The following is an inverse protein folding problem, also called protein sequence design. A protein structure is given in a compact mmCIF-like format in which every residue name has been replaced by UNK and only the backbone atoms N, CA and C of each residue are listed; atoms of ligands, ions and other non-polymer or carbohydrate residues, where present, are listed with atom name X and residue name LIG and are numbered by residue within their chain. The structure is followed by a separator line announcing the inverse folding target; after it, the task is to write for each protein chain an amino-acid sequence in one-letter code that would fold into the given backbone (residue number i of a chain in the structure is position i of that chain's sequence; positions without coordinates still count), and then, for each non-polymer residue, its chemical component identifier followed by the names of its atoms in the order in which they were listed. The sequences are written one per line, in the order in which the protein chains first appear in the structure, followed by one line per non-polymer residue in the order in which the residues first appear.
data_IF_640436899206
#
_entry.id   IF_640436899206
#
_cell.length_a   1.000
_cell.length_b   1.000
_cell.length_c   1.000
_cell.angle_alpha   90.00
_cell.angle_beta   90.00
_cell.angle_gamma   90.00
#
_symmetry.space_group_name_H-M   'P 1'
#
loop_
_entity.id
_entity.type
_entity.pdbx_description
1 polymer ?
#
# COMPACT_ATOMS: atom_id res chain seq x y z
N UNK A 1 -17.94 22.02 10.66
CA UNK A 1 -16.81 21.91 9.70
C UNK A 1 -16.11 20.77 10.41
N UNK A 2 -15.78 20.76 11.51
CA UNK A 2 -15.21 19.17 12.31
C UNK A 2 -16.18 18.59 12.76
N UNK A 3 -17.66 18.41 12.65
CA UNK A 3 -18.49 17.34 12.78
C UNK A 3 -18.21 16.26 11.21
N UNK A 4 -18.30 17.25 10.08
CA UNK A 4 -18.23 16.47 9.16
C UNK A 4 -16.83 16.15 8.43
N UNK A 5 -15.70 16.55 9.33
CA UNK A 5 -14.47 16.28 8.94
C UNK A 5 -14.26 14.75 9.31
N UNK A 6 -14.22 14.82 10.84
CA UNK A 6 -14.64 14.05 11.59
C UNK A 6 -15.02 12.29 11.23
N UNK A 7 -16.46 13.07 10.65
CA UNK A 7 -17.42 12.11 9.97
C UNK A 7 -16.31 11.28 8.89
N UNK A 8 -16.00 12.15 8.26
CA UNK A 8 -15.46 11.75 6.49
C UNK A 8 -13.96 11.03 7.19
N UNK A 9 -13.27 11.39 7.98
CA UNK A 9 -11.95 10.68 8.83
C UNK A 9 -12.44 9.18 9.01
N UNK A 10 -13.26 9.11 9.94
CA UNK A 10 -13.73 8.00 10.11
C UNK A 10 -14.20 6.85 9.27
N UNK A 11 -15.04 7.36 8.40
CA UNK A 11 -15.44 6.78 7.49
C UNK A 11 -14.18 6.44 6.56
N UNK A 12 -13.28 7.14 6.52
CA UNK A 12 -11.92 6.45 5.67
C UNK A 12 -11.01 5.86 6.93
N UNK A 13 -11.23 5.80 8.05
CA UNK A 13 -10.44 4.78 9.25
C UNK A 13 -10.99 3.83 8.97
N UNK A 14 -12.47 3.53 8.98
CA UNK A 14 -12.99 2.50 9.07
C UNK A 14 -12.68 1.29 8.10
N UNK A 15 -13.11 2.28 6.70
CA UNK A 15 -12.60 1.34 5.20
C UNK A 15 -11.40 1.00 5.84
N UNK A 16 -9.86 1.81 5.73
CA UNK A 16 -8.69 0.98 6.23
C UNK A 16 -8.25 -0.36 6.88
N UNK A 17 -9.35 -0.42 8.11
CA UNK A 17 -9.44 -1.09 8.98
C UNK A 17 -9.93 -2.25 8.32
N UNK A 18 -10.98 -2.56 7.88
CA UNK A 18 -11.68 -3.60 6.94
C UNK A 18 -10.81 -3.80 6.16
N UNK A 19 -10.60 -3.40 5.29
CA UNK A 19 -9.84 -3.95 4.05
C UNK A 19 -8.41 -4.26 4.90
N UNK A 20 -8.40 -4.11 5.45
CA UNK A 20 -6.12 -4.81 6.27
C UNK A 20 -6.61 -5.78 6.72
N UNK A 21 -7.81 -5.95 7.42
CA UNK A 21 -8.56 -7.24 8.31
C UNK A 21 -8.72 -8.61 7.00
N UNK A 22 -9.52 -7.68 6.05
CA UNK A 22 -10.32 -8.56 5.33
C UNK A 22 -8.53 -9.42 4.64
N UNK A 23 -7.85 -8.41 4.23
CA UNK A 23 -6.68 -8.55 3.24
C UNK A 23 -5.66 -9.70 4.11
N UNK A 24 -5.36 -9.71 5.40
CA UNK A 24 -4.97 -10.16 6.05
C UNK A 24 -5.52 -11.55 6.70
N UNK A 25 -7.25 -11.51 6.70
CA UNK A 25 -6.98 -13.37 6.73
C UNK A 25 -7.27 -13.85 5.30
N UNK A 26 -7.51 -13.15 3.99
CA UNK A 26 -7.31 -13.72 2.91
C UNK A 26 -5.95 -13.98 2.81
N UNK A 27 -4.77 -13.64 3.21
CA UNK A 27 -3.38 -13.63 3.08
C UNK A 27 -3.15 -14.84 4.07
N UNK A 28 -3.84 -15.35 4.97
CA UNK A 28 -3.64 -16.28 5.86
C UNK A 28 -4.38 -17.49 5.03
N UNK A 29 -5.49 -17.48 4.29
CA UNK A 29 -6.13 -18.41 4.05
C UNK A 29 -5.71 -19.27 2.77
N UNK A 30 -4.77 -18.17 1.72
CA UNK A 30 -4.69 -18.44 0.49
C UNK A 30 -3.07 -18.20 0.72
N UNK A 31 -2.05 -17.92 1.10
CA UNK A 31 -0.79 -18.16 1.24
C UNK A 31 -0.36 -19.32 2.15
N UNK A 32 0.56 -19.68 1.58
CA UNK A 32 1.72 -20.78 2.37
C UNK A 32 2.81 -20.25 2.48
N UNK A 33 3.61 -19.73 3.41
CA UNK A 33 5.12 -19.14 3.73
C UNK A 33 6.00 -20.39 3.82
N UNK A 34 5.57 -21.98 4.16
CA UNK A 34 6.06 -23.21 3.96
C UNK A 34 6.49 -23.37 2.53
N UNK A 35 5.66 -23.19 1.58
CA UNK A 35 5.87 -23.65 0.30
C UNK A 35 7.49 -22.97 -0.39
N UNK A 36 7.80 -22.09 0.69
CA UNK A 36 9.40 -21.17 0.18
C UNK A 36 10.47 -21.81 0.38
N UNK A 37 10.22 -23.03 1.40
CA UNK A 37 11.13 -24.09 1.52
C UNK A 37 11.41 -25.24 1.30
N UNK A 38 9.87 -25.80 0.16
CA UNK A 38 9.67 -27.06 -0.46
C UNK A 38 10.58 -27.54 -1.15
N UNK A 39 11.31 -26.56 -1.59
CA UNK A 39 12.39 -26.80 -3.47
C UNK A 39 14.07 -26.35 -2.38
N UNK A 40 14.62 -26.43 -1.14
CA UNK A 40 15.48 -26.20 -1.00
C UNK A 40 16.61 -27.68 -0.66
N UNK A 41 17.76 -27.04 -1.69
CA UNK A 41 18.47 -28.31 -1.61
C UNK A 41 19.66 -27.88 -0.58
N UNK A 42 20.11 -28.70 0.57
CA UNK A 42 19.43 -30.03 1.25
C UNK A 42 17.81 -29.60 1.56
N UNK A 43 17.40 -30.59 1.64
CA UNK A 43 15.70 -30.22 2.29
C UNK A 43 15.79 -30.26 3.33
N UNK A 44 15.17 -29.08 3.87
CA UNK A 44 15.03 -29.15 5.52
C UNK A 44 14.10 -29.66 5.77
N UNK A 45 14.16 -29.92 7.27
CA UNK A 45 12.77 -30.87 8.28
C UNK A 45 12.02 -29.83 8.57
N UNK A 46 10.97 -30.56 8.61
CA UNK A 46 9.26 -30.00 9.26
C UNK A 46 9.95 -28.57 10.72
N UNK A 47 10.65 -29.23 11.56
CA UNK A 47 11.00 -28.59 12.78
C UNK A 47 12.08 -27.50 12.29
N UNK A 48 13.10 -27.60 11.31
CA UNK A 48 13.83 -26.57 11.12
C UNK A 48 13.11 -25.25 10.34
N UNK A 49 12.13 -25.55 9.82
CA UNK A 49 10.93 -24.69 8.92
C UNK A 49 10.08 -23.91 10.07
N UNK A 50 9.48 -24.40 10.86
CA UNK A 50 8.95 -24.12 11.88
C UNK A 50 9.78 -23.05 12.63
N UNK A 51 11.15 -23.44 13.18
CA UNK A 51 11.99 -22.79 14.20
C UNK A 51 11.93 -21.23 13.19
N UNK A 52 11.80 -21.48 12.02
CA UNK A 52 12.28 -20.27 10.88
C UNK A 52 10.84 -19.14 10.95
N UNK A 53 10.11 -19.83 10.76
CA UNK A 53 8.86 -19.30 10.83
C UNK A 53 7.77 -18.99 12.27
N UNK A 54 8.30 -18.98 13.32
CA UNK A 54 7.99 -18.71 14.64
C UNK A 54 8.10 -17.43 14.76
N UNK A 55 9.24 -17.55 14.78
CA UNK A 55 9.86 -16.10 15.19
C UNK A 55 9.63 -14.55 14.49
N UNK A 56 8.83 -15.19 12.95
CA UNK A 56 8.43 -14.15 12.00
C UNK A 56 6.73 -14.26 12.17
N UNK A 57 6.03 -14.58 13.12
CA UNK A 57 4.53 -15.09 12.80
C UNK A 57 4.11 -15.76 11.45
N UNK A 58 4.85 -16.47 11.10
CA UNK A 58 4.60 -16.80 9.77
C UNK A 58 4.15 -18.67 9.78
N UNK A 59 4.44 -19.14 11.18
CA UNK A 59 3.91 -20.58 11.33
C UNK A 59 2.44 -20.73 11.21
N UNK A 60 1.98 -21.59 11.00
CA UNK A 60 0.75 -22.18 11.08
C UNK A 60 -0.15 -23.33 12.47
N UNK A 61 1.41 -23.16 13.22
CA UNK A 61 1.00 -23.96 14.57
C UNK A 61 0.28 -23.01 15.74
N UNK A 62 0.47 -22.01 14.93
CA UNK A 62 -0.31 -20.28 15.83
C UNK A 62 -1.38 -20.43 15.61
N UNK A 63 -2.58 -20.59 16.59
CA UNK A 63 -4.09 -20.24 16.79
C UNK A 63 -4.12 -18.88 15.66
N UNK A 64 -4.96 -18.94 14.42
CA UNK A 64 -5.27 -17.67 13.56
C UNK A 64 -5.90 -16.01 14.99
N UNK A 65 -6.25 -16.48 15.29
CA UNK A 65 -7.04 -15.36 16.05
C UNK A 65 -5.85 -14.66 16.98
N UNK A 66 -5.02 -15.53 17.54
CA UNK A 66 -4.10 -15.06 18.60
C UNK A 66 -2.61 -14.63 17.82
N UNK A 67 -2.50 -15.17 16.48
CA UNK A 67 -1.52 -14.29 15.80
C UNK A 67 -2.01 -12.66 15.53
N UNK A 68 -3.16 -13.20 14.73
CA UNK A 68 -4.14 -11.65 14.58
C UNK A 68 -3.92 -10.91 15.87
N UNK A 69 -4.09 -11.37 16.58
CA UNK A 69 -4.64 -10.44 17.91
C UNK A 69 -3.02 -9.80 18.36
N UNK A 70 -2.24 -10.47 18.57
CA UNK A 70 -0.45 -10.32 18.72
C UNK A 70 -0.14 -8.74 17.75
N UNK A 71 -0.37 -9.27 16.22
CA UNK A 71 -0.09 -8.48 15.09
C UNK A 71 -0.44 -7.11 15.21
N UNK A 72 -2.12 -7.15 15.29
CA UNK A 72 -2.75 -5.88 15.73
C UNK A 72 -2.18 -5.03 16.89
N UNK A 73 -2.24 -5.94 17.97
CA UNK A 73 -1.63 -5.04 19.25
C UNK A 73 0.09 -4.73 19.01
N UNK A 74 0.48 -5.40 18.10
CA UNK A 74 1.96 -4.77 18.05
C UNK A 74 1.74 -3.29 17.02
N UNK A 75 1.25 -3.18 15.75
CA UNK A 75 0.62 -2.22 15.30
C UNK A 75 0.37 -1.22 15.99
N UNK A 76 -0.60 -1.55 16.98
CA UNK A 76 -1.60 0.09 17.75
C UNK A 76 -0.08 0.53 18.95
N UNK A 77 0.36 -0.30 19.41
CA UNK A 77 0.95 0.05 20.86
C UNK A 77 2.48 0.44 20.46
N UNK A 78 2.78 -0.28 19.72
CA UNK A 78 4.38 -0.26 19.32
C UNK A 78 4.62 -0.13 17.81
N UNK A 79 3.95 0.53 17.14
CA UNK A 79 3.70 0.66 15.52
C UNK A 79 4.84 -0.04 15.05
N UNK A 80 4.81 -1.64 15.43
CA UNK A 80 5.53 -2.62 14.47
C UNK A 80 4.88 -3.16 13.88
N UNK A 81 4.97 -3.73 12.52
CA UNK A 81 4.52 -4.23 11.28
C UNK A 81 4.80 -5.76 11.50
N UNK A 82 5.75 -6.32 12.01
CA UNK A 82 6.96 -7.55 12.09
C UNK A 82 7.88 -7.55 10.89
N UNK A 83 7.98 -8.55 10.58
CA UNK A 83 8.94 -9.03 9.56
C UNK A 83 8.70 -9.61 8.30
N UNK A 84 9.36 -9.60 7.51
CA UNK A 84 9.60 -10.15 6.15
C UNK A 84 9.62 -11.95 5.68
N UNK A 85 9.38 -12.32 4.88
CA UNK A 85 9.81 -13.32 4.60
C UNK A 85 11.27 -13.74 4.72
N UNK A 86 11.88 -12.60 4.03
CA UNK A 86 13.61 -12.84 4.47
C UNK A 86 13.91 -12.32 5.96
N UNK A 87 13.30 -11.98 6.74
CA UNK A 87 13.76 -11.84 8.23
C UNK A 87 14.24 -9.97 8.63
N UNK A 88 14.12 -9.14 7.23
CA UNK A 88 14.38 -7.50 7.92
C UNK A 88 12.68 -6.89 7.99
N UNK A 89 13.35 -5.96 8.93
CA UNK A 89 11.92 -5.25 9.61
C UNK A 89 11.29 -4.67 8.50
N UNK A 90 9.71 -4.63 8.15
CA UNK A 90 9.02 -3.92 7.41
C UNK A 90 8.41 -2.92 7.80
N UNK A 91 8.83 -2.12 8.80
CA UNK A 91 8.83 -0.56 9.13
C UNK A 91 10.05 -0.31 8.34
N UNK A 92 11.32 -0.76 8.41
CA UNK A 92 12.63 -0.09 7.98
C UNK A 92 12.26 -0.03 6.32
N UNK A 93 11.79 -1.41 5.59
CA UNK A 93 11.97 -0.99 4.22
C UNK A 93 10.51 -0.26 3.74
N UNK A 94 9.34 -0.04 4.42
CA UNK A 94 8.30 1.12 3.98
C UNK A 94 8.85 2.40 4.30
N UNK A 95 9.32 2.40 5.43
CA UNK A 95 10.22 3.97 5.52
C UNK A 95 11.34 4.40 4.73
N UNK A 96 11.94 3.41 4.05
CA UNK A 96 13.12 3.54 3.27
C UNK A 96 12.46 4.16 1.63
N UNK A 97 10.84 3.14 1.63
CA UNK A 97 10.16 3.60 0.24
C UNK A 97 9.26 4.37 0.04
N UNK A 98 8.87 4.68 1.01
CA UNK A 98 8.13 6.05 1.49
C UNK A 98 8.42 7.00 0.80
N UNK A 99 10.17 7.18 1.50
CA UNK A 99 10.79 8.55 0.75
C UNK A 99 10.73 8.51 -0.58
N UNK A 100 11.55 7.18 -1.25
CA UNK A 100 11.86 7.22 -2.77
C UNK A 100 10.46 7.53 -3.11
N UNK A 101 9.35 7.40 -2.97
CA UNK A 101 7.71 7.37 -3.06
C UNK A 101 7.59 8.76 -3.40
N UNK A 102 8.02 9.46 -2.31
CA UNK A 102 7.75 10.67 -1.82
C UNK A 102 8.54 11.84 -2.82
N UNK A 103 9.91 11.12 -3.01
CA UNK A 103 10.53 12.34 -4.15
C UNK A 103 10.05 12.13 -5.12
N UNK A 104 9.88 11.19 -6.13
CA UNK A 104 9.12 10.73 -7.05
C UNK A 104 7.85 11.41 -7.45
N UNK A 105 6.88 11.70 -6.14
CA UNK A 105 5.75 11.91 -6.58
C UNK A 105 6.02 13.77 -6.32
N UNK A 106 6.55 14.03 -5.62
CA UNK A 106 7.27 15.84 -5.77
C UNK A 106 7.63 16.09 -7.09
N UNK A 107 8.91 15.47 -7.81
CA UNK A 107 9.45 15.75 -9.46
C UNK A 107 8.30 15.64 -10.27
N UNK A 108 7.46 14.53 -10.26
CA UNK A 108 6.32 14.40 -11.02
C UNK A 108 5.41 16.01 -10.81
N UNK A 109 5.02 16.09 -9.68
CA UNK A 109 4.14 17.41 -9.68
C UNK A 109 4.83 18.28 -9.81
N UNK A 110 5.84 18.88 -9.31
CA UNK A 110 6.48 19.77 -10.14
C UNK A 110 6.94 19.98 -11.73
N UNK A 111 7.24 18.31 -12.42
CA UNK A 111 6.91 18.86 -14.10
C UNK A 111 5.78 19.30 -14.34
N UNK A 112 4.39 18.20 -13.67
CA UNK A 112 3.20 18.43 -14.50
C UNK A 112 2.30 19.78 -14.15
N UNK A 113 3.24 20.30 -13.08
CA UNK A 113 2.61 21.87 -12.45
C UNK A 113 3.44 22.65 -13.97
N UNK A 114 4.44 22.62 -14.45
CA UNK A 114 5.02 23.44 -15.10
C UNK A 114 4.40 23.39 -16.28
N UNK A 115 4.76 22.08 -16.59
CA UNK A 115 4.28 21.78 -18.17
C UNK A 115 2.55 22.14 -18.42
N UNK A 116 1.69 21.55 -17.54
CA UNK A 116 0.20 22.00 -17.30
C UNK A 116 -0.07 23.29 -16.99
N UNK A 117 0.94 24.77 -16.78
CA UNK A 117 0.95 25.76 -16.69
C UNK A 117 1.50 26.37 -17.83
N UNK A 118 2.10 25.94 -18.54
CA UNK A 118 3.01 26.40 -19.80
C UNK A 118 1.88 25.95 -20.74
N UNK A 119 1.16 24.90 -21.03
CA UNK A 119 0.30 24.83 -21.89
C UNK A 119 -0.91 25.04 -21.66
N UNK A 120 -1.46 25.50 -20.34
CA UNK A 120 -2.84 25.84 -19.90
C UNK A 120 -2.80 28.04 -20.55
N UNK A 121 -1.29 28.43 -20.39
CA UNK A 121 -0.99 30.05 -20.72
C UNK A 121 -1.14 29.98 -22.28
N UNK A 122 -0.38 28.67 -22.80
CA UNK A 122 -0.54 29.03 -24.13
C UNK A 122 -1.87 28.65 -24.99
N UNK A 123 -2.49 27.75 -24.28
CA UNK A 123 -3.60 27.81 -24.85
C UNK A 123 -4.48 29.13 -24.78
N UNK A 124 -4.98 29.49 -23.70
CA UNK A 124 -5.47 30.47 -23.15
C UNK A 124 -4.76 32.47 -23.96
N UNK A 125 -3.53 32.20 -24.30
CA UNK A 125 -3.09 33.14 -24.90
C UNK A 125 -3.71 33.34 -26.81
N UNK A 126 -4.26 31.96 -26.92
CA UNK A 126 -4.59 31.85 -28.21
C UNK A 126 -5.93 31.89 -28.57
N UNK A 127 -6.71 32.04 -26.66
CA UNK A 127 -7.92 31.96 -27.00
C UNK A 127 -8.93 32.93 -28.43
N UNK A 128 -9.61 32.58 -28.91
CA UNK A 128 -10.21 32.54 -30.03
C UNK A 128 -9.81 32.13 -31.22
N UNK A 129 -8.69 30.86 -31.55
CA UNK A 129 -8.55 30.69 -33.18
C UNK A 129 -8.38 29.13 -32.92
N UNK A 130 -9.07 28.40 -34.31
CA UNK A 130 -9.66 27.39 -34.65
C UNK A 130 -9.57 25.86 -33.48
N UNK A 131 -8.74 25.70 -32.34
CA UNK A 131 -8.90 24.63 -31.62
C UNK A 131 -9.94 24.56 -30.52
N UNK A 132 -10.32 25.95 -30.73
CA UNK A 132 -12.12 25.94 -29.61
C UNK A 132 -13.01 25.27 -30.18
N UNK A 133 -13.32 25.54 -31.90
CA UNK A 133 -13.94 25.18 -32.27
C UNK A 133 -14.14 23.65 -32.31
N UNK A 134 -12.76 23.04 -32.18
CA UNK A 134 -12.47 21.30 -32.82
C UNK A 134 -12.87 21.05 -31.31
N UNK A 135 -12.41 20.93 -30.18
CA UNK A 135 -12.92 20.87 -28.90
C UNK A 135 -14.26 21.08 -28.41
N UNK A 136 -15.10 22.31 -29.08
CA UNK A 136 -16.66 22.29 -28.38
C UNK A 136 -17.51 21.36 -29.58
N UNK A 137 -16.79 20.84 -30.87
CA UNK A 137 -17.35 20.49 -31.51
C UNK A 137 -17.45 18.70 -31.01
N UNK A 138 -16.09 18.26 -30.19
CA UNK A 138 -15.63 16.90 -29.75
C UNK A 138 -16.82 16.67 -28.63
N UNK A 139 -17.12 17.96 -27.87
CA UNK A 139 -17.94 17.77 -27.11
C UNK A 139 -19.39 17.50 -26.66
N UNK A 140 -19.60 17.87 -28.34
CA UNK A 140 -21.50 18.24 -28.63
C UNK A 140 -21.56 16.69 -29.03
N UNK A 141 -20.44 15.52 -29.39
CA UNK A 141 -20.82 14.21 -30.19
C UNK A 141 -20.85 13.07 -28.99
N UNK A 142 -19.50 13.60 -27.75
CA UNK A 142 -19.85 13.00 -26.70
C UNK A 142 -20.95 12.78 -25.51
#
# INVERSE_FOLDING_TARGET
MIKYLLRRALGWLLMIVVATNVTYFLAWAFLDPRSNYVGRRPPLSEDQINRLLEPRDLSDTVPLLQRWWGWFTNIVLHWNWGVSPTGQSVNSQIAYRMWVSGELVLGATIIAAVLGIAIGVYTASRQYKLADRVWQGISIVT
#
